data_IF_379523892496
#
_entry.id   IF_379523892496
#
_cell.length_a   1.000
_cell.length_b   1.000
_cell.length_c   1.000
_cell.angle_alpha   90.00
_cell.angle_beta   90.00
_cell.angle_gamma   90.00
#
_symmetry.space_group_name_H-M   'P 1'
#
loop_
_entity.id
_entity.type
_entity.pdbx_description
1 polymer ?
#
# COMPACT_ATOMS: atom_id res chain seq x y z
N UNK A 1 -29.79 -0.25 48.96
CA UNK A 1 -28.61 -1.23 47.95
C UNK A 1 -29.33 -0.57 46.89
N UNK A 2 -28.21 0.72 46.56
CA UNK A 2 -28.87 1.94 45.16
C UNK A 2 -27.71 0.69 43.99
N UNK A 3 -28.71 0.90 43.15
CA UNK A 3 -28.49 0.45 41.64
C UNK A 3 -27.80 1.72 41.14
N UNK A 4 -26.25 1.90 40.28
CA UNK A 4 -25.95 2.83 39.66
C UNK A 4 -26.41 2.73 38.24
N UNK A 5 -27.68 3.65 38.33
CA UNK A 5 -27.82 4.25 36.64
C UNK A 5 -26.74 4.54 35.98
N UNK A 6 -26.63 4.11 34.96
CA UNK A 6 -25.14 4.55 34.41
C UNK A 6 -25.64 5.85 34.09
N UNK A 7 -25.18 7.09 33.48
CA UNK A 7 -25.86 8.22 33.24
C UNK A 7 -25.64 7.89 31.93
N UNK A 8 -26.32 7.41 30.62
CA UNK A 8 -26.18 7.72 29.10
C UNK A 8 -25.61 9.31 28.99
N UNK A 9 -24.44 8.86 28.58
CA UNK A 9 -23.51 9.95 28.19
C UNK A 9 -24.30 10.50 27.13
N UNK A 10 -24.76 11.70 27.03
CA UNK A 10 -25.21 12.24 26.14
C UNK A 10 -23.60 12.74 25.12
N UNK A 11 -23.33 11.50 24.01
CA UNK A 11 -22.26 12.42 22.96
C UNK A 11 -23.51 11.88 21.54
N UNK A 12 -24.74 11.97 21.22
CA UNK A 12 -25.33 12.57 20.29
C UNK A 12 -24.99 13.84 20.08
N UNK A 13 -23.69 14.40 19.61
CA UNK A 13 -22.90 15.24 18.78
C UNK A 13 -23.02 14.91 17.07
N UNK A 14 -24.68 14.77 16.89
CA UNK A 14 -24.35 15.56 15.50
C UNK A 14 -23.04 15.14 14.45
N UNK A 15 -22.97 13.58 13.98
CA UNK A 15 -23.01 12.97 13.01
C UNK A 15 -23.74 13.66 11.63
N UNK A 16 -24.80 14.51 11.77
CA UNK A 16 -25.31 14.84 10.63
C UNK A 16 -24.82 16.16 10.51
N UNK A 17 -23.96 16.96 10.96
CA UNK A 17 -23.10 18.48 10.81
C UNK A 17 -21.80 18.22 10.24
N UNK A 18 -21.30 16.69 9.97
CA UNK A 18 -20.04 16.83 9.15
C UNK A 18 -20.28 16.72 7.74
N UNK A 19 -19.87 17.77 7.43
CA UNK A 19 -19.94 17.43 5.70
C UNK A 19 -19.47 16.34 4.72
N UNK A 20 -19.82 16.42 3.53
CA UNK A 20 -19.15 15.25 2.76
C UNK A 20 -17.66 15.43 2.34
N UNK A 21 -16.62 14.06 2.45
CA UNK A 21 -15.45 14.28 2.07
C UNK A 21 -15.87 13.42 0.68
N UNK A 22 -15.38 14.49 -0.61
CA UNK A 22 -14.86 13.61 -1.88
C UNK A 22 -13.68 13.58 -2.13
N UNK A 23 -13.01 12.27 -1.99
CA UNK A 23 -11.70 11.98 -2.10
C UNK A 23 -12.10 11.31 -3.44
N UNK A 24 -10.98 12.11 -4.68
CA UNK A 24 -10.71 11.46 -5.77
C UNK A 24 -10.19 10.08 -5.62
N UNK A 25 -10.08 9.08 -6.59
CA UNK A 25 -9.72 8.58 -7.08
C UNK A 25 -7.95 7.92 -7.11
N UNK A 26 -7.39 9.45 -7.28
CA UNK A 26 -6.00 9.68 -7.54
C UNK A 26 -5.53 9.50 -6.30
N UNK A 27 -5.94 10.13 -5.17
CA UNK A 27 -5.35 10.10 -3.62
C UNK A 27 -5.36 8.70 -2.96
N UNK A 28 -6.25 7.82 -3.45
CA UNK A 28 -6.31 6.12 -3.03
C UNK A 28 -5.12 5.58 -3.76
N UNK A 29 -5.20 5.87 -4.82
CA UNK A 29 -3.94 5.68 -5.53
C UNK A 29 -2.86 5.93 -5.07
N UNK A 30 -2.31 7.26 -4.75
CA UNK A 30 -0.66 7.89 -3.94
C UNK A 30 -0.72 7.04 -3.05
N UNK A 31 -2.18 7.17 -1.82
CA UNK A 31 -1.93 6.64 -0.49
C UNK A 31 -1.20 4.63 -1.03
N UNK A 32 -2.04 4.33 -1.84
CA UNK A 32 -1.51 2.72 -2.31
C UNK A 32 0.02 2.60 -2.47
N UNK A 33 0.16 3.31 -3.13
CA UNK A 33 2.01 3.34 -3.61
C UNK A 33 2.46 3.65 -2.27
N UNK A 34 2.58 5.04 -1.36
CA UNK A 34 3.42 5.25 -0.17
C UNK A 34 3.43 4.03 0.20
N UNK A 35 2.26 3.30 0.90
CA UNK A 35 1.77 1.94 1.35
C UNK A 35 2.80 1.09 1.06
N UNK A 36 2.46 0.80 0.16
CA UNK A 36 3.56 -0.25 -0.74
C UNK A 36 4.59 -0.45 -0.80
N UNK A 37 5.64 1.02 -0.65
CA UNK A 37 6.89 1.57 -0.17
C UNK A 37 7.30 1.06 1.11
N UNK A 38 6.54 1.07 1.94
CA UNK A 38 7.03 0.66 3.28
C UNK A 38 7.58 -0.85 3.80
N UNK A 39 6.78 -1.45 2.88
CA UNK A 39 6.60 -2.60 3.41
C UNK A 39 8.57 -3.51 2.78
N UNK A 40 9.31 -4.15 3.78
CA UNK A 40 10.58 -4.66 3.46
C UNK A 40 10.28 -5.28 2.07
N UNK A 41 11.42 -5.18 1.15
CA UNK A 41 11.93 -6.04 0.01
C UNK A 41 10.75 -5.48 -1.00
N UNK A 42 9.83 -4.30 -1.08
CA UNK A 42 9.81 -3.38 -2.24
C UNK A 42 10.55 -2.13 -2.29
N UNK A 43 11.11 -2.42 -3.62
CA UNK A 43 12.07 -1.49 -4.10
C UNK A 43 11.62 -0.58 -5.08
N UNK A 44 11.83 0.77 -4.37
CA UNK A 44 11.65 2.05 -5.34
C UNK A 44 12.65 2.16 -6.64
N UNK A 45 12.74 1.50 -7.29
CA UNK A 45 13.36 1.34 -8.43
C UNK A 45 14.74 0.70 -8.81
N UNK A 46 15.07 0.10 -9.36
CA UNK A 46 16.60 0.12 -9.70
C UNK A 46 16.47 -0.08 -11.98
N UNK A 47 17.49 0.62 -12.30
CA UNK A 47 17.52 1.35 -13.64
C UNK A 47 17.15 0.11 -14.76
N UNK A 48 17.41 -1.27 -14.25
CA UNK A 48 17.36 -2.05 -15.50
C UNK A 48 16.12 -2.63 -15.51
N UNK A 49 14.78 -2.81 -14.43
CA UNK A 49 13.76 -2.77 -14.56
C UNK A 49 12.72 -2.15 -15.63
N UNK A 50 13.09 -0.76 -15.68
CA UNK A 50 12.12 0.11 -16.73
C UNK A 50 12.38 -0.25 -17.88
N UNK A 51 13.86 -0.87 -18.29
CA UNK A 51 13.33 -1.38 -20.10
C UNK A 51 12.95 -3.18 -19.99
N UNK A 52 12.25 -3.56 -19.22
CA UNK A 52 11.68 -4.81 -18.85
C UNK A 52 10.05 -4.37 -18.58
N UNK A 53 9.75 -3.78 -18.23
CA UNK A 53 8.39 -3.31 -17.83
C UNK A 53 7.61 -1.93 -18.22
N UNK A 54 8.63 -1.01 -19.47
CA UNK A 54 8.30 0.03 -19.53
C UNK A 54 7.53 1.04 -18.93
N UNK A 55 7.86 0.79 -17.70
CA UNK A 55 6.70 1.59 -16.65
C UNK A 55 7.06 1.57 -14.89
N UNK A 56 7.34 2.79 -14.21
CA UNK A 56 7.52 3.32 -13.26
C UNK A 56 6.72 2.48 -12.20
N UNK A 57 7.57 1.74 -10.86
CA UNK A 57 7.01 1.11 -10.09
C UNK A 57 7.29 1.73 -9.07
N UNK A 58 6.78 1.72 -8.00
CA UNK A 58 5.42 0.77 -7.52
C UNK A 58 4.27 1.75 -8.20
N UNK A 59 3.52 1.30 -8.63
CA UNK A 59 2.21 1.59 -9.36
C UNK A 59 0.85 0.74 -8.69
N UNK A 60 -0.39 1.98 -8.61
CA UNK A 60 -1.23 1.54 -7.82
C UNK A 60 -2.27 2.53 -8.86
N UNK A 61 -3.67 1.29 -8.63
CA UNK A 61 -4.91 2.18 -9.54
C UNK A 61 -5.53 2.02 -8.54
N UNK A 62 -7.01 2.93 -8.21
CA UNK A 62 -8.14 3.02 -7.38
C UNK A 62 -9.27 3.30 -7.90
N UNK A 63 -10.46 2.12 -7.51
CA UNK A 63 -11.50 2.39 -8.40
C UNK A 63 -13.16 2.08 -7.05
N UNK A 64 -13.41 3.17 -6.86
CA UNK A 64 -14.19 4.07 -6.34
C UNK A 64 -16.04 3.24 -6.84
N UNK A 65 -15.99 3.01 -5.74
CA UNK A 65 -17.93 2.98 -6.01
C UNK A 65 -18.89 3.22 -4.69
N UNK A 66 -19.30 4.30 -5.05
CA UNK A 66 -19.83 4.56 -3.65
C UNK A 66 -18.70 4.87 -2.36
N UNK A 67 -19.15 3.86 -1.49
CA UNK A 67 -18.26 3.88 -0.38
C UNK A 67 -17.59 2.83 -0.55
N UNK A 68 -16.88 2.09 -1.37
CA UNK A 68 -16.07 0.64 -1.50
C UNK A 68 -15.16 0.99 -2.47
N UNK A 69 -13.74 0.89 -2.22
CA UNK A 69 -12.70 0.96 -2.89
C UNK A 69 -12.27 -0.07 -3.56
N UNK A 70 -11.73 -0.73 -4.67
CA UNK A 70 -10.93 -1.66 -5.37
C UNK A 70 -9.57 -1.04 -5.51
N UNK A 71 -8.33 -1.64 -4.86
CA UNK A 71 -7.20 -1.51 -5.18
C UNK A 71 -6.14 -2.26 -5.97
N UNK A 72 -5.43 -2.14 -6.96
CA UNK A 72 -4.72 -2.75 -7.75
C UNK A 72 -3.34 -2.16 -7.18
N UNK A 73 -2.18 -3.18 -7.43
CA UNK A 73 -1.03 -2.38 -6.91
C UNK A 73 0.14 -3.22 -7.96
N UNK A 74 1.04 -2.81 -8.77
CA UNK A 74 2.04 -3.44 -8.86
C UNK A 74 3.03 -2.92 -8.37
N UNK A 75 4.16 -4.17 -8.10
CA UNK A 75 5.71 -4.42 -6.75
C UNK A 75 6.00 -4.55 -7.66
N UNK A 76 8.03 -4.38 -7.60
CA UNK A 76 8.58 -4.88 -7.40
C UNK A 76 9.68 -4.95 -6.35
N UNK A 77 10.27 -6.43 -5.95
CA UNK A 77 10.67 -7.26 -4.87
C UNK A 77 11.97 -7.19 -4.91
N UNK A 78 12.80 -7.32 -4.23
CA UNK A 78 14.51 -7.75 -3.96
C UNK A 78 14.57 -9.29 -3.86
N UNK A 79 14.88 -10.03 -4.66
CA UNK A 79 15.49 -11.18 -4.67
C UNK A 79 16.85 -11.66 -3.59
N UNK A 80 17.08 -12.66 -2.51
CA UNK A 80 15.81 -13.27 -2.46
C UNK A 80 15.33 -12.60 -1.21
N UNK A 81 13.47 -13.25 -1.39
CA UNK A 81 12.45 -12.67 -0.24
C UNK A 81 11.48 -13.78 -0.52
N UNK A 82 10.55 -14.17 0.50
CA UNK A 82 9.35 -15.15 0.22
C UNK A 82 8.39 -13.63 -0.34
N UNK A 83 7.90 -14.42 -1.80
CA UNK A 83 6.92 -13.63 -2.59
C UNK A 83 5.69 -13.48 -2.19
N UNK A 84 5.32 -14.70 -1.79
CA UNK A 84 4.19 -14.45 -1.06
C UNK A 84 3.95 -13.92 0.19
N UNK A 85 4.57 -14.16 1.37
CA UNK A 85 5.00 -13.46 2.49
C UNK A 85 4.64 -11.91 2.14
N UNK A 86 5.48 -11.44 1.13
CA UNK A 86 5.69 -10.01 1.24
C UNK A 86 4.62 -9.04 0.12
N UNK A 87 3.97 -10.57 -0.84
CA UNK A 87 2.92 -10.03 -1.37
C UNK A 87 1.52 -9.71 -0.13
N UNK A 88 1.61 -10.70 0.77
CA UNK A 88 0.40 -10.67 1.06
C UNK A 88 0.89 -9.31 2.35
N UNK A 89 1.64 -9.03 2.75
CA UNK A 89 2.47 -8.01 3.75
C UNK A 89 1.70 -6.71 3.20
N UNK A 90 2.08 -6.58 1.93
CA UNK A 90 2.05 -5.27 0.64
C UNK A 90 -0.07 -5.13 0.43
N UNK A 91 -1.01 -6.20 0.63
CA UNK A 91 -2.16 -6.53 0.56
C UNK A 91 -2.68 -5.77 1.81
N UNK A 92 -2.13 -6.39 2.92
CA UNK A 92 -2.86 -6.10 3.98
C UNK A 92 -2.52 -4.17 4.66
N UNK A 93 -0.99 -3.99 4.61
CA UNK A 93 -0.52 -2.74 4.89
C UNK A 93 -1.67 -1.63 4.01
N UNK A 94 -1.86 -1.91 2.59
CA UNK A 94 -2.20 -1.37 1.70
C UNK A 94 -3.50 -0.98 2.19
N UNK A 95 -4.46 -2.05 2.28
CA UNK A 95 -5.53 -2.28 2.95
C UNK A 95 -6.17 -1.22 4.14
N UNK A 96 -5.09 -1.81 4.96
CA UNK A 96 -4.86 -1.12 6.39
C UNK A 96 -5.09 0.68 6.34
N UNK A 97 -3.75 0.41 5.43
CA UNK A 97 -3.73 2.36 5.37
C UNK A 97 -4.82 3.14 4.81
N UNK A 98 -5.23 2.39 4.03
CA UNK A 98 -6.00 2.84 2.42
C UNK A 98 -7.48 2.89 3.55
N UNK A 99 -7.94 2.14 4.75
CA UNK A 99 -9.19 2.38 5.68
C UNK A 99 -8.36 3.49 6.61
N UNK A 100 -7.15 3.28 7.34
CA UNK A 100 -7.50 4.20 8.23
C UNK A 100 -7.40 5.71 7.52
N UNK A 101 -6.68 6.03 6.84
CA UNK A 101 -5.91 7.38 5.79
C UNK A 101 -7.64 8.24 5.42
N UNK A 102 -8.35 6.87 4.57
CA UNK A 102 -9.30 7.76 3.94
C UNK A 102 -11.08 7.06 4.52
N UNK A 103 -10.97 6.37 5.26
CA UNK A 103 -12.00 5.71 6.21
C UNK A 103 -12.78 4.82 5.22
N UNK A 104 -12.75 4.82 4.09
CA UNK A 104 -13.02 3.79 2.93
C UNK A 104 -13.36 2.67 3.57
N UNK A 105 -14.57 1.55 2.99
CA UNK A 105 -14.27 0.09 2.93
C UNK A 105 -13.60 -0.12 1.70
N UNK A 106 -12.51 -1.12 2.17
CA UNK A 106 -11.77 -1.63 1.58
C UNK A 106 -12.41 -2.69 0.80
N UNK A 107 -12.85 -3.08 -0.18
CA UNK A 107 -12.95 -4.58 -0.93
C UNK A 107 -12.29 -5.78 -1.09
N UNK A 108 -11.41 -5.21 -2.17
CA UNK A 108 -10.56 -5.93 -2.56
C UNK A 108 -9.08 -5.20 -2.82
N UNK A 109 -7.72 -5.98 -2.61
CA UNK A 109 -7.05 -5.22 -3.07
C UNK A 109 -5.53 -6.68 -3.50
N UNK A 110 -5.77 -6.04 -4.71
CA UNK A 110 -5.10 -6.98 -5.55
C UNK A 110 -3.29 -6.81 -6.03
N UNK A 111 -2.32 -7.54 -5.97
CA UNK A 111 -1.15 -6.84 -5.64
C UNK A 111 -0.56 -8.29 -6.76
N UNK A 112 0.55 -7.15 -7.74
CA UNK A 112 0.66 -7.74 -9.22
C UNK A 112 2.56 -7.88 -8.71
N UNK A 113 3.34 -8.72 -8.62
CA UNK A 113 4.46 -9.11 -8.47
C UNK A 113 5.42 -9.33 -9.99
N UNK A 114 5.80 -7.98 -10.12
CA UNK A 114 6.76 -8.01 -11.77
C UNK A 114 8.00 -7.92 -11.90
N UNK A 115 8.46 -7.42 -11.24
CA UNK A 115 10.33 -7.72 -11.15
C UNK A 115 11.07 -8.22 -9.54
N UNK A 116 11.88 -8.74 -9.67
CA UNK A 116 12.97 -9.62 -9.12
C UNK A 116 14.15 -9.52 -8.94
N UNK A 117 14.54 -8.27 -8.66
CA UNK A 117 15.70 -7.85 -8.42
C UNK A 117 16.79 -8.67 -7.77
N UNK A 118 18.15 -9.44 -8.17
CA UNK A 118 18.96 -9.78 -7.55
C UNK A 118 19.41 -8.75 -6.78
N UNK A 119 20.17 -9.17 -5.45
CA UNK A 119 21.19 -7.94 -4.99
C UNK A 119 22.79 -7.93 -5.82
N UNK A 120 23.16 -6.81 -5.99
CA UNK A 120 24.21 -6.76 -6.75
C UNK A 120 25.09 -6.75 -6.04
N UNK A 121 25.96 -7.89 -5.66
CA UNK A 121 27.20 -7.98 -5.09
C UNK A 121 28.24 -6.78 -5.60
N UNK A 122 28.73 -6.01 -4.45
CA UNK A 122 29.41 -4.80 -5.02
C UNK A 122 30.78 -5.47 -6.13
N UNK A 123 30.93 -5.01 -7.40
CA UNK A 123 32.14 -5.87 -8.48
C UNK A 123 33.27 -5.70 -7.42
N UNK A 124 34.14 -7.00 -7.26
CA UNK A 124 35.22 -7.01 -6.63
C UNK A 124 36.30 -5.94 -7.56
N UNK A 125 37.17 -5.05 -7.58
CA UNK A 125 37.68 -4.55 -8.55
C UNK A 125 38.26 -5.26 -9.13
N UNK A 126 39.17 -5.60 -10.33
CA UNK A 126 39.90 -6.05 -11.41
C UNK A 126 41.59 -6.14 -10.58
N UNK A 127 41.82 -7.59 -10.05
CA UNK A 127 43.27 -7.71 -9.25
C UNK A 127 44.05 -7.18 -10.51
N UNK A 128 44.82 -6.29 -10.51
CA UNK A 128 45.64 -6.12 -11.50
C UNK A 128 47.07 -7.16 -11.14
N UNK A 129 47.15 -8.15 -11.87
CA UNK A 129 48.89 -8.70 -11.45
C UNK A 129 49.37 -8.13 -12.80
N UNK A 130 50.50 -7.35 -11.22
CA UNK A 130 52.10 -6.92 -12.62
C UNK A 130 53.30 -8.03 -12.62
#
# INVERSE_FOLDING_TARGET
MAEPTRPAAGAEDSAGERGSLELAPRVVTRIAELSALQVAHVVRRSEGIERLVGRRLPRASASLDRDRVRIEVDVAVQWPCPVEEVAGQVRHHVAAETARLTGLTVRSTEVTVHAVTRESTPQRPPRRVQ
#
